data_IF_497126675146
#
_entry.id   IF_497126675146
#
_cell.length_a   1.000
_cell.length_b   1.000
_cell.length_c   1.000
_cell.angle_alpha   90.00
_cell.angle_beta   90.00
_cell.angle_gamma   90.00
#
_symmetry.space_group_name_H-M   'P 1'
#
loop_
_entity.id
_entity.type
_entity.pdbx_description
1 polymer ?
#
# COMPACT_ATOMS: atom_id res chain seq x y z
N UNK A 1 0.71 12.52 11.89
CA UNK A 1 0.98 11.75 10.30
C UNK A 1 0.66 10.58 10.82
N UNK A 2 0.00 10.01 9.62
CA UNK A 2 -0.07 8.73 9.60
C UNK A 2 0.49 7.53 8.64
N UNK A 3 1.51 6.83 8.76
CA UNK A 3 2.19 6.19 7.96
C UNK A 3 1.77 4.58 7.66
N UNK A 4 0.49 4.59 6.96
CA UNK A 4 0.07 3.21 7.07
C UNK A 4 0.60 2.91 5.73
N UNK A 5 1.22 1.42 6.09
CA UNK A 5 1.49 0.27 4.81
C UNK A 5 0.62 -0.57 4.75
N UNK A 6 0.56 -0.73 3.23
CA UNK A 6 0.00 -1.82 2.79
C UNK A 6 0.29 -1.94 1.27
N UNK A 7 0.69 -3.22 1.09
CA UNK A 7 0.23 -4.72 0.96
C UNK A 7 1.48 -5.50 0.53
N UNK A 8 1.87 -6.38 1.87
CA UNK A 8 2.53 -7.85 1.48
C UNK A 8 1.74 -8.42 0.31
N UNK A 9 2.32 -9.17 -1.02
CA UNK A 9 1.77 -9.47 -2.14
C UNK A 9 0.92 -8.37 -2.77
N UNK A 10 1.67 -6.72 -3.32
CA UNK A 10 1.07 -6.57 -4.29
C UNK A 10 0.80 -8.18 -5.05
N UNK A 11 -0.21 -8.64 -5.52
CA UNK A 11 -0.46 -9.23 -6.98
C UNK A 11 0.24 -8.85 -7.98
N UNK A 12 1.68 -8.84 -8.32
CA UNK A 12 2.34 -8.36 -8.79
C UNK A 12 2.58 -9.32 -10.20
N UNK A 13 1.99 -10.49 -9.85
CA UNK A 13 1.40 -11.24 -11.11
C UNK A 13 -0.26 -10.66 -11.55
N UNK A 14 -0.93 -10.79 -10.75
CA UNK A 14 -2.06 -10.23 -10.96
C UNK A 14 -2.28 -8.48 -11.95
N UNK A 15 -1.36 -7.83 -10.93
CA UNK A 15 -0.47 -6.23 -12.06
C UNK A 15 -0.27 -6.47 -13.26
N UNK A 16 1.16 -7.32 -13.18
CA UNK A 16 1.74 -7.53 -14.34
C UNK A 16 0.70 -7.93 -15.57
N UNK A 17 0.27 -9.57 -15.44
CA UNK A 17 -1.00 -10.01 -15.95
C UNK A 17 -1.70 -8.77 -16.31
N UNK A 18 -2.89 -8.10 -15.75
CA UNK A 18 -3.85 -6.81 -15.70
C UNK A 18 -3.07 -6.04 -17.06
N UNK A 19 -1.56 -5.35 -16.71
CA UNK A 19 -0.79 -4.70 -17.90
C UNK A 19 -0.90 -5.31 -19.14
N UNK A 20 -0.48 -6.28 -19.48
CA UNK A 20 -0.43 -7.26 -20.34
C UNK A 20 -2.09 -7.35 -21.15
N UNK A 21 -2.87 -7.74 -20.33
CA UNK A 21 -3.90 -7.66 -20.92
C UNK A 21 -4.90 -6.39 -21.72
N UNK A 22 -4.94 -5.20 -20.47
CA UNK A 22 -4.96 -3.94 -20.46
C UNK A 22 -3.97 -3.57 -22.08
N UNK A 23 -2.85 -4.03 -22.75
CA UNK A 23 -1.98 -4.02 -23.50
C UNK A 23 -2.56 -4.35 -24.96
N UNK A 24 -3.45 -5.82 -24.39
CA UNK A 24 -3.56 -6.33 -26.01
C UNK A 24 -5.28 -6.22 -25.86
N UNK A 25 -5.63 -5.35 -25.18
CA UNK A 25 -7.21 -4.90 -25.44
C UNK A 25 -8.12 -5.43 -25.27
N UNK A 26 -7.49 -6.63 -23.95
CA UNK A 26 -8.59 -7.51 -23.20
C UNK A 26 -8.83 -6.88 -22.07
N UNK A 27 -9.69 -6.38 -21.96
CA UNK A 27 -10.09 -5.10 -20.59
C UNK A 27 -10.74 -6.35 -19.71
N UNK A 28 -11.69 -7.09 -20.46
CA UNK A 28 -12.38 -7.93 -19.80
C UNK A 28 -12.27 -9.20 -19.20
N UNK A 29 -10.73 -9.39 -19.13
CA UNK A 29 -10.00 -10.11 -18.46
C UNK A 29 -9.29 -9.82 -17.25
N UNK A 30 -9.61 -8.59 -16.95
CA UNK A 30 -8.76 -8.01 -15.90
C UNK A 30 -9.76 -7.77 -14.44
N UNK A 31 -9.08 -8.56 -13.57
CA UNK A 31 -9.97 -9.12 -11.68
C UNK A 31 -10.23 -7.87 -11.55
N UNK A 32 -11.24 -7.61 -10.84
CA UNK A 32 -11.97 -6.17 -10.25
C UNK A 32 -10.71 -5.97 -8.86
N UNK A 33 -9.83 -6.52 -8.34
CA UNK A 33 -9.06 -6.36 -7.54
C UNK A 33 -7.86 -6.18 -7.89
N UNK A 34 -7.82 -5.71 -9.37
CA UNK A 34 -6.76 -4.73 -10.29
C UNK A 34 -6.58 -3.46 -9.53
N UNK A 35 -7.86 -2.71 -9.63
CA UNK A 35 -8.01 -0.95 -8.82
C UNK A 35 -7.43 -1.15 -8.07
N UNK A 36 -7.72 -2.15 -6.48
CA UNK A 36 -6.76 -1.91 -5.46
C UNK A 36 -5.23 -2.36 -4.78
N UNK A 37 -5.21 -3.24 -6.14
CA UNK A 37 -3.66 -3.12 -6.53
C UNK A 37 -2.95 -2.14 -7.12
N UNK A 38 -3.65 -1.38 -8.06
CA UNK A 38 -3.06 -0.02 -8.80
C UNK A 38 -3.16 1.30 -7.90
N UNK A 39 -4.32 1.09 -6.56
CA UNK A 39 -4.40 2.24 -5.92
C UNK A 39 -3.94 1.54 -4.29
N UNK A 40 -2.83 1.44 -4.40
CA UNK A 40 -1.82 0.86 -2.66
C UNK A 40 -2.13 1.55 -1.84
N UNK A 41 -1.76 3.22 -2.48
CA UNK A 41 -2.08 4.37 -1.74
C UNK A 41 -3.59 4.66 -1.02
N UNK A 42 -4.56 3.98 -1.40
CA UNK A 42 -5.80 4.40 -0.91
C UNK A 42 -6.15 3.75 0.31
N UNK A 43 -5.63 2.89 1.05
CA UNK A 43 -5.61 2.30 2.09
C UNK A 43 -5.01 3.31 3.03
N UNK A 44 -4.30 3.54 3.23
CA UNK A 44 -3.25 5.27 3.69
C UNK A 44 -4.46 5.80 4.04
N UNK A 45 -4.82 6.49 2.93
CA UNK A 45 -5.96 7.43 2.57
C UNK A 45 -6.95 7.14 3.34
N UNK A 46 -7.72 6.40 3.25
CA UNK A 46 -9.21 5.82 3.98
C UNK A 46 -8.73 5.43 5.80
N UNK A 47 -7.33 4.76 5.90
CA UNK A 47 -7.09 5.15 7.47
C UNK A 47 -7.29 6.83 8.06
N UNK A 48 -6.49 7.47 7.30
CA UNK A 48 -5.89 8.87 7.34
C UNK A 48 -7.40 9.72 7.58
N UNK A 49 -8.30 9.21 6.31
CA UNK A 49 -9.62 9.72 7.06
C UNK A 49 -10.42 9.44 8.15
N UNK A 50 -10.65 8.12 8.15
CA UNK A 50 -11.25 7.82 9.31
C UNK A 50 -10.85 8.27 10.64
N UNK A 51 -9.64 8.07 10.93
CA UNK A 51 -9.05 8.68 12.31
C UNK A 51 -8.97 10.31 12.06
N UNK A 52 -8.81 11.04 11.17
CA UNK A 52 -9.58 12.58 11.22
C UNK A 52 -8.34 13.32 11.20
N UNK A 53 -7.13 12.84 10.35
CA UNK A 53 -5.89 12.96 10.18
C UNK A 53 -5.48 13.90 9.38
N UNK A 54 -5.30 15.32 9.92
CA UNK A 54 -4.64 16.38 9.04
C UNK A 54 -3.43 16.55 8.46
N UNK A 55 -2.78 15.67 9.03
CA UNK A 55 -1.29 16.00 8.83
C UNK A 55 -0.60 14.98 7.53
N UNK A 56 0.33 14.72 7.32
CA UNK A 56 1.18 14.01 6.26
C UNK A 56 0.75 12.62 6.04
N UNK A 57 0.52 12.13 5.22
CA UNK A 57 -0.45 10.71 4.72
C UNK A 57 0.51 10.00 3.96
N UNK A 58 1.20 9.01 4.54
CA UNK A 58 2.12 8.60 3.31
C UNK A 58 2.18 7.00 3.05
N UNK A 59 2.17 6.30 1.90
CA UNK A 59 2.36 4.87 1.65
C UNK A 59 3.52 4.50 1.53
N UNK A 60 4.70 3.59 1.96
CA UNK A 60 5.60 2.68 1.61
C UNK A 60 5.47 1.46 1.39
N UNK A 61 6.26 0.95 0.18
CA UNK A 61 6.42 -0.43 0.35
C UNK A 61 7.39 -0.61 -0.91
N UNK A 62 7.95 -1.95 -0.08
CA UNK A 62 9.62 -2.26 -0.42
C UNK A 62 10.02 -3.68 -0.31
N UNK A 63 8.53 -4.19 0.08
CA UNK A 63 8.20 -5.86 0.25
C UNK A 63 8.76 -5.93 1.52
N UNK A 64 9.23 -6.75 1.71
CA UNK A 64 9.37 -7.64 3.39
C UNK A 64 10.21 -6.65 4.52
N UNK A 65 10.75 -5.94 3.70
CA UNK A 65 11.17 -4.42 4.55
C UNK A 65 10.71 -3.47 4.96
N UNK A 66 9.58 -3.41 4.22
CA UNK A 66 8.35 -2.23 4.14
C UNK A 66 8.37 -1.84 5.41
N UNK A 67 7.93 -2.34 6.56
CA UNK A 67 7.02 -1.72 8.17
C UNK A 67 8.57 -1.37 8.76
N UNK A 68 9.83 -1.85 8.69
CA UNK A 68 10.75 -0.97 9.48
C UNK A 68 11.08 0.31 8.64
N UNK A 69 11.13 0.35 7.35
CA UNK A 69 11.64 1.53 6.60
C UNK A 69 10.31 2.88 6.88
N UNK A 70 8.94 2.74 6.94
CA UNK A 70 7.92 3.25 7.90
C UNK A 70 8.46 3.92 9.05
N UNK A 71 8.90 2.75 9.92
CA UNK A 71 9.27 3.26 11.32
C UNK A 71 10.62 4.30 11.06
N UNK A 72 11.29 4.07 10.29
CA UNK A 72 12.77 4.87 9.63
C UNK A 72 12.46 5.87 9.10
N UNK A 73 10.96 6.48 8.36
CA UNK A 73 10.83 7.44 7.84
C UNK A 73 9.79 8.40 9.20
N UNK A 74 9.21 7.46 10.05
CA UNK A 74 9.00 8.76 10.75
C UNK A 74 9.35 9.04 12.04
N UNK A 75 10.39 8.19 11.92
CA UNK A 75 11.59 8.69 13.38
C UNK A 75 12.48 9.90 12.52
N UNK A 76 12.51 10.07 11.28
CA UNK A 76 13.07 11.06 10.60
C UNK A 76 12.53 12.66 10.56
N UNK A 77 10.64 12.49 10.52
CA UNK A 77 9.92 13.35 10.39
C UNK A 77 9.59 14.15 12.19
N UNK A 78 10.11 13.00 12.64
CA UNK A 78 9.43 13.01 14.43
C UNK A 78 10.84 13.88 14.91
N UNK A 79 11.89 13.65 14.38
CA UNK A 79 12.90 14.60 15.05
C UNK A 79 13.41 15.76 14.28
N UNK A 80 13.04 16.07 13.47
CA UNK A 80 13.15 17.13 12.29
C UNK A 80 12.07 18.39 12.72
N UNK A 81 11.18 17.97 13.60
CA UNK A 81 10.07 18.31 14.04
C UNK A 81 9.27 18.62 12.99
N UNK A 82 9.06 18.27 12.09
CA UNK A 82 7.86 18.23 10.98
C UNK A 82 6.13 17.50 11.85
N UNK A 83 6.41 16.90 12.54
CA UNK A 83 5.27 16.13 13.17
C UNK A 83 5.74 15.84 14.40
N UNK A 84 4.18 15.87 15.09
CA UNK A 84 4.66 15.58 17.25
C UNK A 84 4.24 14.37 17.24
N UNK A 85 3.55 13.69 15.92
CA UNK A 85 2.75 12.68 16.34
C UNK A 85 2.89 11.37 15.01
N UNK A 86 3.37 10.25 14.79
CA UNK A 86 3.49 9.74 13.92
C UNK A 86 2.57 7.80 14.78
N UNK A 87 1.89 7.97 13.36
CA UNK A 87 0.87 6.39 13.61
C UNK A 87 1.52 5.31 12.38
N UNK A 88 2.45 4.58 13.16
CA UNK A 88 2.81 3.20 12.01
C UNK A 88 2.49 2.13 11.89
N UNK A 89 2.39 1.80 10.95
CA UNK A 89 1.81 -0.08 10.70
C UNK A 89 1.85 -0.89 9.44
N UNK A 90 1.68 -1.58 9.97
CA UNK A 90 1.16 -2.65 7.99
C UNK A 90 0.75 -3.51 8.30
N UNK A 91 -0.02 -3.89 6.73
CA UNK A 91 -0.92 -4.82 6.77
C UNK A 91 -0.51 -5.67 5.58
N UNK A 92 -0.59 -7.02 5.90
CA UNK A 92 0.11 -8.08 4.60
C UNK A 92 -1.59 -9.03 4.51
N UNK A 93 -2.07 -9.34 3.50
CA UNK A 93 -2.55 -10.39 2.80
C UNK A 93 -2.18 -11.31 2.04
N UNK A 94 -2.27 -12.48 2.40
CA UNK A 94 -2.08 -13.97 0.82
C UNK A 94 -3.13 -14.07 0.39
N UNK A 95 -3.99 -13.09 0.59
CA UNK A 95 -5.24 -13.48 -0.48
C UNK A 95 -5.01 -13.33 -2.02
N UNK A 96 -4.47 -13.99 -2.32
CA UNK A 96 -4.77 -14.24 -3.51
C UNK A 96 -4.37 -15.98 -4.54
N UNK A 97 -4.93 -16.01 -5.83
CA UNK A 97 -4.25 -17.43 -6.35
C UNK A 97 -2.98 -18.08 -6.14
N UNK A 98 -2.42 -17.54 -5.23
CA UNK A 98 -1.00 -18.13 -5.54
C UNK A 98 -0.92 -19.34 -4.39
N UNK A 99 -1.80 -19.41 -3.35
CA UNK A 99 -1.80 -20.45 -2.30
C UNK A 99 -2.83 -21.71 -2.97
N UNK A 100 -3.49 -21.93 -3.64
CA UNK A 100 -3.80 -22.77 -4.84
C UNK A 100 -2.90 -23.91 -5.53
N UNK A 101 -1.98 -24.00 -4.95
CA UNK A 101 -1.15 -25.05 -5.21
C UNK A 101 -0.68 -26.11 -4.27
#
# INVERSE_FOLDING_TARGET
>A
MFFGISVGNIGEKTYQDSIIHANSNHYKSIPIPFAHSANYHSITSAIGHFLGVNGITKTITTGCTSSLEAIQDAMVYLKSGVIDIAIVGGSDSPVGKVADR
#
